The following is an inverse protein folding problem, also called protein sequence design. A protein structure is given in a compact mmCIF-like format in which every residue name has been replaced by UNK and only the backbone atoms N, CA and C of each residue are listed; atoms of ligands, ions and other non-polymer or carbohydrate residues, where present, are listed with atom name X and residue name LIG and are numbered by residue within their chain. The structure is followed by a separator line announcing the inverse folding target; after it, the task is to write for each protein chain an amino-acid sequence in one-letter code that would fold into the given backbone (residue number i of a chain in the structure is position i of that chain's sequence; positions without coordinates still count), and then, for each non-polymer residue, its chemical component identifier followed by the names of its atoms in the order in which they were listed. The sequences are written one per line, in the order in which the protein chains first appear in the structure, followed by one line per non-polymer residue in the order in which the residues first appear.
data_IF_587803055953
#
_entry.id   IF_587803055953
#
_cell.length_a   1.000
_cell.length_b   1.000
_cell.length_c   1.000
_cell.angle_alpha   90.00
_cell.angle_beta   90.00
_cell.angle_gamma   90.00
#
_symmetry.space_group_name_H-M   'P 1'
#
loop_
_entity.id
_entity.type
_entity.pdbx_description
1 polymer ?
#
# COMPACT_ATOMS: atom_id res chain seq x y z
N UNK A 1 49.01 -19.43 3.15
CA UNK A 1 48.89 -19.39 4.98
C UNK A 1 47.75 -19.05 5.56
N UNK A 2 46.57 -20.03 5.37
CA UNK A 2 45.33 -19.91 6.18
C UNK A 2 45.00 -20.78 7.45
N UNK A 3 45.16 -20.10 8.28
CA UNK A 3 44.69 -20.71 9.86
C UNK A 3 43.74 -20.51 9.93
N UNK A 4 43.25 -22.20 10.05
CA UNK A 4 41.66 -23.00 10.47
C UNK A 4 41.93 -22.87 11.93
N UNK A 5 41.00 -22.23 12.69
CA UNK A 5 41.20 -21.90 13.78
C UNK A 5 39.60 -22.65 14.29
N UNK A 6 39.46 -24.10 14.96
CA UNK A 6 37.76 -24.46 15.31
C UNK A 6 37.61 -23.99 17.04
N UNK A 7 36.55 -23.89 17.43
CA UNK A 7 35.78 -23.99 18.41
C UNK A 7 34.04 -23.83 18.23
N UNK A 8 33.81 -24.91 17.77
CA UNK A 8 32.66 -25.75 18.58
C UNK A 8 32.46 -25.72 19.71
N UNK A 9 31.83 -24.64 20.77
CA UNK A 9 31.13 -25.28 22.17
C UNK A 9 29.98 -25.86 21.94
N UNK A 10 29.43 -26.88 21.91
CA UNK A 10 28.02 -27.38 22.53
C UNK A 10 27.65 -27.19 23.83
N UNK A 11 26.70 -26.53 24.30
CA UNK A 11 25.74 -26.74 25.42
C UNK A 11 24.68 -26.88 25.29
N UNK A 12 24.30 -28.53 25.45
CA UNK A 12 22.95 -29.25 25.74
C UNK A 12 22.44 -29.17 26.90
N UNK A 13 21.63 -28.35 28.09
CA UNK A 13 21.50 -29.10 29.07
C UNK A 13 19.94 -28.77 28.92
N UNK A 14 19.56 -29.86 29.72
CA UNK A 14 18.00 -30.69 29.49
C UNK A 14 17.47 -30.09 30.92
N UNK A 15 16.13 -29.29 30.45
CA UNK A 15 15.39 -28.96 31.29
C UNK A 15 13.79 -29.17 31.41
N UNK A 16 13.26 -30.29 31.70
CA UNK A 16 12.28 -31.14 31.84
C UNK A 16 11.08 -30.75 32.84
N UNK A 17 10.00 -30.14 32.31
CA UNK A 17 8.74 -30.71 32.72
C UNK A 17 7.96 -30.46 34.29
N UNK A 18 7.56 -28.97 34.42
CA UNK A 18 6.79 -29.38 35.64
C UNK A 18 5.07 -28.80 35.18
N UNK A 19 4.22 -29.67 34.58
CA UNK A 19 3.16 -29.69 34.30
C UNK A 19 2.08 -30.04 35.78
N UNK A 20 1.67 -28.84 36.31
CA UNK A 20 0.42 -28.89 37.66
C UNK A 20 -0.29 -28.44 37.42
N UNK A 21 -1.80 -29.11 37.67
CA UNK A 21 -3.06 -29.28 37.59
C UNK A 21 -3.93 -28.22 38.14
N UNK A 22 -5.50 -27.99 37.50
CA UNK A 22 -6.36 -27.37 38.12
C UNK A 22 -6.77 -26.16 39.06
N UNK A 23 -8.13 -25.98 39.42
CA UNK A 23 -9.19 -25.77 38.32
C UNK A 23 -9.97 -24.10 38.76
N UNK A 24 -11.36 -24.50 37.73
CA UNK A 24 -11.88 -23.06 37.67
C UNK A 24 -12.38 -22.61 39.28
N UNK A 25 -12.86 -21.09 38.93
CA UNK A 25 -13.94 -20.41 39.67
C UNK A 25 -14.01 -18.80 40.00
N UNK A 26 -14.73 -18.52 39.58
CA UNK A 26 -15.83 -17.09 38.67
C UNK A 26 -15.77 -16.37 39.82
N UNK A 27 -15.53 -15.16 39.74
CA UNK A 27 -16.59 -13.62 39.89
C UNK A 27 -15.57 -12.71 39.95
N UNK A 28 -16.19 -11.83 38.40
CA UNK A 28 -17.06 -10.47 38.72
C UNK A 28 -15.92 -8.84 39.57
N UNK A 29 -15.66 -8.34 38.46
CA UNK A 29 -16.27 -6.82 39.25
C UNK A 29 -15.17 -5.70 38.72
N UNK A 30 -15.58 -4.94 37.80
CA UNK A 30 -14.96 -3.34 38.13
C UNK A 30 -13.66 -3.07 36.54
N UNK A 31 -14.16 -2.30 35.74
CA UNK A 31 -13.59 -0.99 35.54
C UNK A 31 -11.60 -0.57 35.03
N UNK A 32 -11.78 -0.63 33.53
CA UNK A 32 -11.30 0.64 33.34
C UNK A 32 -11.29 0.83 31.60
N UNK A 33 -11.73 1.67 31.01
CA UNK A 33 -11.39 2.20 30.01
C UNK A 33 -10.37 2.85 30.18
N UNK A 34 -9.32 2.26 29.62
CA UNK A 34 -7.92 3.40 28.74
C UNK A 34 -8.09 2.83 27.26
N UNK A 35 -8.80 3.58 26.25
CA UNK A 35 -8.13 5.22 25.62
C UNK A 35 -7.14 5.15 24.78
N UNK A 36 -7.67 5.24 23.38
CA UNK A 36 -7.15 5.77 22.32
C UNK A 36 -5.95 5.82 22.38
N UNK A 37 -4.67 5.01 21.37
CA UNK A 37 -3.55 5.73 20.76
C UNK A 37 -4.04 5.72 19.65
N UNK A 38 -4.64 6.91 18.75
CA UNK A 38 -4.40 7.69 17.47
C UNK A 38 -2.77 7.61 17.52
N UNK A 39 -2.69 6.89 16.92
CA UNK A 39 -1.15 7.53 16.06
C UNK A 39 -1.46 8.03 15.03
N UNK A 40 -1.66 9.24 14.72
CA UNK A 40 -1.97 10.55 13.89
C UNK A 40 -0.21 10.31 13.22
N UNK A 41 -0.28 9.53 11.87
CA UNK A 41 0.77 9.41 11.24
C UNK A 41 -0.01 10.48 10.22
N UNK A 42 1.28 11.91 9.99
CA UNK A 42 1.42 12.54 9.15
C UNK A 42 0.73 12.44 7.85
N UNK A 43 -0.29 12.78 7.19
CA UNK A 43 -0.76 12.82 5.88
C UNK A 43 -0.63 14.19 5.47
N UNK A 44 0.76 14.09 4.50
CA UNK A 44 0.91 15.37 3.87
C UNK A 44 1.86 14.63 2.64
N UNK A 45 1.16 14.87 1.18
CA UNK A 45 0.61 15.93 0.44
C UNK A 45 -1.05 15.03 0.05
N UNK A 46 -1.87 15.98 -0.88
CA UNK A 46 -3.28 15.25 -0.40
C UNK A 46 -3.74 16.55 -1.70
N UNK A 47 -4.17 16.26 -3.11
CA UNK A 47 -4.81 17.12 -3.77
C UNK A 47 -6.14 16.94 -3.25
N UNK A 48 -7.02 17.89 -3.29
CA UNK A 48 -7.92 17.77 -3.49
C UNK A 48 -9.33 16.76 -3.88
N UNK A 49 -10.78 17.02 -3.31
CA UNK A 49 -11.61 16.37 -3.93
C UNK A 49 -11.76 16.52 -5.41
N UNK A 50 -11.63 15.57 -6.37
CA UNK A 50 -12.35 16.21 -8.04
C UNK A 50 -13.36 15.81 -8.00
N UNK A 51 -13.96 16.45 -9.28
CA UNK A 51 -15.53 16.19 -9.52
C UNK A 51 -15.75 14.75 -10.35
N UNK A 52 -16.95 14.21 -9.74
CA UNK A 52 -17.65 12.99 -10.29
C UNK A 52 -17.59 12.82 -11.82
N UNK A 53 -18.05 11.89 -12.60
CA UNK A 53 -17.66 11.95 -13.99
C UNK A 53 -16.46 11.45 -14.80
N UNK A 54 -15.60 11.79 -15.54
CA UNK A 54 -14.71 11.22 -16.30
C UNK A 54 -13.61 11.85 -16.08
N UNK A 55 -12.36 11.21 -15.56
CA UNK A 55 -11.15 11.21 -14.49
C UNK A 55 -10.04 11.37 -15.57
N UNK A 56 -9.25 12.13 -15.95
CA UNK A 56 -8.00 11.31 -16.91
C UNK A 56 -6.50 11.34 -16.02
N UNK A 57 -6.69 9.66 -15.74
CA UNK A 57 -5.39 9.57 -15.00
C UNK A 57 -4.34 9.40 -16.14
N UNK A 58 -3.45 10.44 -15.30
CA UNK A 58 -2.02 10.53 -16.25
C UNK A 58 -0.78 9.90 -15.68
N UNK A 59 0.20 9.30 -16.08
CA UNK A 59 1.37 8.83 -15.72
C UNK A 59 2.61 9.49 -16.26
N UNK A 60 3.66 10.33 -15.65
CA UNK A 60 4.38 10.88 -16.48
C UNK A 60 5.95 9.78 -16.64
N UNK A 61 5.79 9.03 -17.52
CA UNK A 61 6.75 7.62 -17.51
C UNK A 61 8.16 8.20 -17.33
N UNK A 62 8.35 9.50 -18.42
CA UNK A 62 10.04 9.61 -19.02
C UNK A 62 10.09 10.43 -17.64
N UNK A 63 9.73 10.81 -16.75
CA UNK A 63 10.34 11.81 -15.77
C UNK A 63 10.49 10.60 -14.63
N UNK A 64 9.90 9.60 -14.73
CA UNK A 64 9.84 8.56 -13.65
C UNK A 64 11.20 7.97 -13.95
N UNK A 65 11.74 7.35 -15.57
CA UNK A 65 13.02 6.95 -15.74
C UNK A 65 12.40 5.59 -16.47
N UNK A 66 11.57 5.86 -17.23
CA UNK A 66 10.85 4.98 -18.22
C UNK A 66 9.75 3.92 -17.53
N UNK A 67 8.50 3.61 -18.40
CA UNK A 67 8.19 2.75 -18.13
C UNK A 67 7.36 1.89 -19.65
N UNK A 68 7.34 0.29 -19.55
CA UNK A 68 6.58 -0.18 -20.68
C UNK A 68 5.53 -0.42 -20.69
N UNK A 69 4.33 -0.60 -19.47
CA UNK A 69 3.20 -0.69 -18.89
C UNK A 69 2.98 -0.28 -17.52
N UNK A 70 1.70 0.15 -17.73
CA UNK A 70 1.01 1.08 -16.83
C UNK A 70 -0.09 0.51 -16.41
N UNK A 71 -1.03 -0.24 -15.33
CA UNK A 71 -2.23 -0.16 -15.21
C UNK A 71 -2.68 0.22 -13.68
N UNK A 72 -3.89 0.90 -13.85
CA UNK A 72 -4.65 1.64 -12.84
C UNK A 72 -5.01 0.32 -12.32
N UNK A 73 -4.74 0.41 -10.54
CA UNK A 73 -5.15 -0.76 -10.00
C UNK A 73 -6.17 -0.45 -8.80
N UNK A 74 -7.10 -0.76 -8.40
CA UNK A 74 -7.86 -0.55 -7.22
C UNK A 74 -8.72 -1.43 -6.77
N UNK A 75 -9.95 -0.45 -6.19
CA UNK A 75 -11.06 -1.12 -5.35
C UNK A 75 -12.35 -0.99 -6.40
N UNK A 76 -12.32 -0.60 -7.55
CA UNK A 76 -13.09 0.04 -8.47
C UNK A 76 -12.80 -1.72 -9.60
N UNK A 77 -11.72 -2.34 -9.92
CA UNK A 77 -11.47 -3.74 -10.51
C UNK A 77 -11.20 -4.62 -9.56
N UNK A 78 -11.21 -4.41 -8.72
CA UNK A 78 -11.35 -5.79 -7.37
C UNK A 78 -9.63 -6.28 -7.44
N UNK A 79 -8.88 -4.82 -7.43
CA UNK A 79 -7.61 -5.35 -7.40
C UNK A 79 -6.77 -5.88 -8.52
N UNK A 80 -7.37 -5.80 -9.74
CA UNK A 80 -6.97 -6.87 -11.19
C UNK A 80 -5.60 -6.05 -11.71
N UNK A 81 -4.58 -6.16 -12.18
CA UNK A 81 -3.22 -5.80 -12.08
C UNK A 81 -3.32 -6.20 -13.86
N UNK A 82 -3.88 -6.97 -14.31
CA UNK A 82 -4.24 -7.55 -15.64
C UNK A 82 -5.62 -6.74 -16.18
N UNK A 83 -6.15 -6.27 -15.79
CA UNK A 83 -7.54 -6.10 -16.43
C UNK A 83 -7.13 -4.78 -17.62
N UNK A 84 -7.38 -5.85 -18.77
CA UNK A 84 -7.10 -4.49 -19.75
C UNK A 84 -7.95 -3.18 -20.42
N UNK A 85 -9.27 -2.67 -19.73
CA UNK A 85 -9.97 -1.60 -19.30
C UNK A 85 -8.97 -0.68 -18.65
N UNK A 86 -8.21 -1.24 -17.55
CA UNK A 86 -7.64 0.15 -16.87
C UNK A 86 -6.08 0.33 -17.19
N UNK A 87 -5.81 -0.20 -18.72
CA UNK A 87 -3.97 0.00 -19.16
C UNK A 87 -4.24 1.03 -19.49
N UNK A 88 -3.08 1.91 -19.43
CA UNK A 88 -2.85 2.99 -19.90
C UNK A 88 -2.16 3.49 -20.72
N UNK A 89 -2.18 4.36 -21.67
CA UNK A 89 -1.47 4.17 -23.17
C UNK A 89 -0.65 5.19 -23.29
N UNK A 90 0.03 5.23 -24.15
CA UNK A 90 0.75 6.76 -24.56
C UNK A 90 1.11 6.70 -26.75
N UNK A 91 0.00 7.35 -26.81
CA UNK A 91 -0.59 7.13 -28.58
C UNK A 91 0.39 8.16 -29.32
N UNK A 92 0.99 8.95 -28.29
CA UNK A 92 1.63 10.13 -28.71
C UNK A 92 2.86 10.03 -28.58
N UNK A 93 3.48 9.21 -27.87
CA UNK A 93 4.87 9.11 -27.82
C UNK A 93 5.24 10.25 -26.75
N UNK A 94 4.73 11.04 -26.03
CA UNK A 94 5.26 11.56 -24.96
C UNK A 94 5.92 11.45 -23.87
N UNK A 95 5.70 10.13 -23.26
CA UNK A 95 6.23 9.15 -22.08
C UNK A 95 5.23 9.53 -21.12
N UNK A 96 4.10 10.42 -21.51
CA UNK A 96 2.62 10.55 -20.44
C UNK A 96 1.73 9.00 -20.34
N UNK A 97 1.55 8.74 -20.07
CA UNK A 97 1.12 7.24 -19.80
C UNK A 97 -0.42 7.98 -19.44
N UNK A 98 -1.84 8.02 -19.97
CA UNK A 98 -2.88 8.24 -19.67
C UNK A 98 -4.56 7.26 -19.89
N UNK A 99 -5.28 7.27 -18.96
CA UNK A 99 -6.51 6.65 -19.56
C UNK A 99 -7.55 7.34 -18.76
N UNK A 100 -8.59 7.39 -19.44
CA UNK A 100 -10.05 8.26 -18.86
C UNK A 100 -10.77 6.96 -18.00
N UNK A 101 -11.31 7.23 -16.86
CA UNK A 101 -12.50 6.35 -16.37
C UNK A 101 -13.25 6.77 -15.55
N UNK A 102 -14.73 6.90 -15.84
CA UNK A 102 -15.88 7.28 -15.47
C UNK A 102 -15.96 6.83 -14.10
N UNK A 103 -16.14 7.73 -12.81
CA UNK A 103 -15.94 7.58 -11.39
C UNK A 103 -17.45 8.13 -10.79
N UNK A 104 -18.21 8.05 -10.33
CA UNK A 104 -19.07 8.35 -9.11
C UNK A 104 -18.78 9.06 -8.07
N UNK A 105 -19.45 9.70 -7.73
CA UNK A 105 -18.76 10.30 -6.00
C UNK A 105 -18.75 9.42 -5.27
N UNK A 106 -17.30 9.05 -4.32
CA UNK A 106 -16.59 8.50 -3.78
C UNK A 106 -15.40 8.25 -3.31
N UNK A 107 -15.03 7.38 -2.78
CA UNK A 107 -13.52 7.23 -2.04
C UNK A 107 -13.09 6.05 -2.59
N UNK A 108 -12.01 5.85 -3.39
CA UNK A 108 -11.70 5.15 -4.58
C UNK A 108 -10.13 4.92 -4.16
N UNK A 109 -9.55 3.56 -3.33
CA UNK A 109 -8.16 3.63 -3.42
C UNK A 109 -7.61 2.37 -4.28
N UNK A 110 -6.39 2.83 -4.89
CA UNK A 110 -5.66 2.46 -5.80
C UNK A 110 -4.28 2.41 -5.59
N UNK A 111 -3.65 2.11 -6.75
CA UNK A 111 -2.15 2.15 -6.87
C UNK A 111 -2.04 1.74 -8.50
N UNK A 112 -0.74 2.22 -9.24
CA UNK A 112 -0.29 2.11 -10.22
C UNK A 112 0.57 0.78 -10.62
N UNK A 113 -0.26 -0.08 -11.03
CA UNK A 113 1.30 -1.49 -11.24
C UNK A 113 1.87 -1.25 -12.50
N UNK A 114 3.28 -1.35 -12.42
CA UNK A 114 4.18 -0.54 -13.13
C UNK A 114 5.02 -1.68 -13.84
N UNK A 115 5.19 -2.23 -14.93
CA UNK A 115 6.07 -2.97 -15.38
C UNK A 115 6.21 -4.36 -14.90
N UNK A 116 4.97 -4.99 -14.21
CA UNK A 116 4.78 -6.02 -13.47
C UNK A 116 4.89 -6.05 -12.19
N UNK A 117 5.55 -4.88 -11.65
CA UNK A 117 5.60 -4.49 -10.33
C UNK A 117 4.87 -3.75 -9.53
N UNK A 118 4.52 -3.89 -8.07
CA UNK A 118 4.14 -3.12 -7.12
C UNK A 118 5.19 -1.86 -6.42
N UNK A 119 4.30 -0.66 -6.97
CA UNK A 119 5.27 0.38 -5.95
C UNK A 119 5.11 0.31 -4.88
N UNK A 120 6.14 0.19 -3.80
CA UNK A 120 5.67 0.20 -2.24
C UNK A 120 5.20 0.95 -1.84
N UNK A 121 5.30 2.35 -1.88
CA UNK A 121 4.61 3.43 -1.61
C UNK A 121 4.21 4.37 -2.43
N UNK A 122 2.94 4.86 -2.72
CA UNK A 122 2.34 6.09 -3.60
C UNK A 122 2.64 6.69 -3.33
N UNK A 123 2.73 7.33 -1.89
CA UNK A 123 3.38 8.85 -1.90
C UNK A 123 4.62 9.29 -2.45
N UNK A 124 5.62 8.55 -2.82
CA UNK A 124 7.24 8.86 -3.53
C UNK A 124 6.84 8.80 -5.37
N UNK A 125 5.31 8.68 -5.56
CA UNK A 125 5.05 8.65 -7.36
C UNK A 125 4.32 9.78 -7.29
N UNK A 126 4.02 10.78 -6.22
CA UNK A 126 2.98 11.82 -6.64
C UNK A 126 2.94 13.27 -7.24
N UNK A 127 4.41 13.23 -7.40
CA UNK A 127 5.31 14.26 -8.71
C UNK A 127 4.90 13.46 -9.69
N UNK A 128 4.53 12.28 -9.75
CA UNK A 128 4.94 11.83 -11.60
C UNK A 128 3.29 11.44 -12.17
N UNK A 129 2.50 11.39 -11.28
CA UNK A 129 0.81 11.29 -11.52
C UNK A 129 0.14 12.51 -11.71
N UNK A 130 -1.50 12.57 -12.11
CA UNK A 130 -2.47 13.14 -11.78
C UNK A 130 -3.75 12.36 -12.27
N UNK A 131 -4.65 12.57 -11.72
CA UNK A 131 -4.59 13.70 -10.43
C UNK A 131 -4.06 13.54 -9.35
N UNK A 132 -3.53 14.08 -8.73
CA UNK A 132 -3.15 14.00 -6.99
C UNK A 132 -3.94 13.47 -6.27
N UNK A 133 -3.28 12.25 -5.88
CA UNK A 133 -4.19 11.78 -4.78
C UNK A 133 -4.84 12.32 -3.43
N UNK A 134 -6.21 12.77 -3.16
CA UNK A 134 -6.80 12.74 -2.02
C UNK A 134 -6.26 12.85 -0.48
N UNK A 135 -5.73 11.50 -0.51
CA UNK A 135 -4.67 11.07 0.79
C UNK A 135 -3.87 9.75 0.05
N UNK A 136 -3.04 9.31 1.39
CA UNK A 136 -2.65 8.15 1.24
C UNK A 136 -3.16 6.87 2.42
N UNK A 137 -3.01 5.61 2.17
CA UNK A 137 -3.41 4.84 3.33
C UNK A 137 -2.93 3.68 3.14
N UNK A 138 -2.67 3.04 4.27
CA UNK A 138 -1.39 2.30 4.77
C UNK A 138 -2.12 0.67 3.93
N UNK A 139 -1.28 0.26 3.27
CA UNK A 139 -1.85 -1.10 2.69
C UNK A 139 -1.63 -2.54 3.22
N UNK A 140 -1.56 -2.64 4.54
CA UNK A 140 -0.91 -3.48 5.07
C UNK A 140 0.40 -4.46 5.27
N UNK A 141 1.35 -3.99 4.42
CA UNK A 141 2.48 -4.52 4.15
C UNK A 141 4.10 -3.59 4.02
N UNK A 142 3.23 -2.55 4.51
CA UNK A 142 4.25 -1.27 5.20
C UNK A 142 4.64 -0.67 3.94
N UNK A 143 3.78 -0.52 2.75
CA UNK A 143 3.91 0.47 2.07
C UNK A 143 2.19 0.97 2.50
N UNK A 144 1.85 2.04 0.89
CA UNK A 144 0.65 2.98 1.30
C UNK A 144 -0.20 2.53 -0.25
N UNK A 145 -1.35 2.74 -0.30
CA UNK A 145 -2.33 3.28 -1.31
C UNK A 145 -2.13 4.64 -1.64
N UNK A 146 -2.85 4.87 -2.78
CA UNK A 146 -3.20 6.46 -2.78
C UNK A 146 -4.85 6.20 -2.93
N UNK A 147 -4.99 7.48 -2.32
CA UNK A 147 -6.80 7.47 -2.42
C UNK A 147 -7.47 8.66 -3.34
N UNK A 148 -8.11 8.61 -4.16
CA UNK A 148 -8.53 9.85 -4.59
C UNK A 148 -10.69 10.02 -4.08
N UNK A 149 -10.89 11.32 -3.73
CA UNK A 149 -12.05 11.49 -3.45
C UNK A 149 -12.69 12.51 -4.57
N UNK A 150 -13.99 11.63 -5.06
CA UNK A 150 -14.83 11.97 -6.01
C UNK A 150 -16.03 12.70 -5.54
N UNK A 151 -16.19 13.77 -5.80
CA UNK A 151 -17.54 14.75 -5.31
C UNK A 151 -18.45 14.99 -6.47
#
# INVERSE_FOLDING_TARGET
MKKILLSIVSLIVVGALIVSCAPAGSKKVSSSTKESKKSAAKAESAGGAVKAGKIKFTFNAKEYGGASSINLVGSFNGWNPTDPNYALEDPDGDGIFEIEVEWDPGEYTYKFYIDGNWPKDMSELEQYMSPKPSKYVDDGFGGKNAVLTVE
#
